data_IF_872069653356
#
_entry.id   IF_872069653356
#
_cell.length_a   1.000
_cell.length_b   1.000
_cell.length_c   1.000
_cell.angle_alpha   90.00
_cell.angle_beta   90.00
_cell.angle_gamma   90.00
#
_symmetry.space_group_name_H-M   'P 1'
#
loop_
_entity.id
_entity.type
_entity.pdbx_description
1 polymer ?
#
# COMPACT_ATOMS: atom_id res chain seq x y z
N UNK A 1 -74.17 32.14 20.94
CA UNK A 1 -73.49 33.30 20.41
C UNK A 1 -73.30 32.88 18.37
N UNK A 2 -74.48 34.02 17.45
CA UNK A 2 -73.98 33.11 16.15
C UNK A 2 -73.84 32.33 15.26
N UNK A 3 -74.68 31.78 14.81
CA UNK A 3 -75.48 31.56 13.39
C UNK A 3 -74.33 31.35 12.47
N UNK A 4 -74.75 30.54 11.24
CA UNK A 4 -75.77 30.24 10.41
C UNK A 4 -74.95 29.42 9.30
N UNK A 5 -75.42 28.08 8.96
CA UNK A 5 -75.99 27.54 7.45
C UNK A 5 -75.77 28.11 6.55
N UNK A 6 -75.38 28.10 5.31
CA UNK A 6 -75.80 26.44 4.74
C UNK A 6 -75.63 27.03 3.26
N UNK A 7 -75.94 26.03 2.01
CA UNK A 7 -76.47 26.01 0.75
C UNK A 7 -75.24 26.51 -0.20
N UNK A 8 -74.97 25.86 -0.82
CA UNK A 8 -75.39 25.12 -2.23
C UNK A 8 -75.43 26.34 -3.03
N UNK A 9 -74.45 25.73 -4.76
CA UNK A 9 -75.37 25.83 -5.88
C UNK A 9 -74.25 26.43 -6.59
N UNK A 10 -74.19 25.53 -7.64
CA UNK A 10 -73.48 25.10 -8.63
C UNK A 10 -73.24 26.60 -9.99
N UNK A 11 -72.40 26.04 -10.96
CA UNK A 11 -72.44 26.02 -12.33
C UNK A 11 -71.39 26.76 -13.26
N UNK A 12 -70.94 25.65 -14.27
CA UNK A 12 -69.92 26.13 -15.26
C UNK A 12 -69.44 27.54 -15.55
N UNK A 13 -68.06 27.39 -15.73
CA UNK A 13 -67.52 27.59 -17.09
C UNK A 13 -66.64 27.00 -18.00
N UNK A 14 -66.45 26.22 -18.74
CA UNK A 14 -65.60 25.11 -19.23
C UNK A 14 -64.10 26.75 -20.16
N UNK A 15 -63.44 26.00 -19.91
CA UNK A 15 -62.35 26.70 -21.63
C UNK A 15 -61.09 25.79 -21.50
N UNK A 16 -60.95 24.57 -22.46
CA UNK A 16 -59.73 24.07 -22.30
C UNK A 16 -58.61 25.02 -23.04
N UNK A 17 -57.34 24.94 -22.65
CA UNK A 17 -56.38 24.93 -23.70
C UNK A 17 -55.17 24.08 -22.58
N UNK A 18 -54.67 23.36 -24.13
CA UNK A 18 -53.43 22.87 -24.25
C UNK A 18 -52.44 22.20 -23.33
N UNK A 19 -52.51 21.16 -23.53
CA UNK A 19 -51.22 20.22 -23.65
C UNK A 19 -50.12 20.87 -23.39
N UNK A 20 -49.11 20.62 -23.39
CA UNK A 20 -47.80 20.83 -23.48
C UNK A 20 -47.28 19.25 -22.28
N UNK A 21 -46.41 18.07 -23.07
CA UNK A 21 -45.74 17.06 -22.48
C UNK A 21 -44.59 17.64 -21.50
N UNK A 22 -44.98 17.34 -20.12
CA UNK A 22 -43.78 17.51 -19.35
C UNK A 22 -42.76 15.91 -19.64
N UNK A 23 -41.79 16.14 -20.57
CA UNK A 23 -41.21 14.85 -21.14
C UNK A 23 -40.23 14.75 -19.75
N UNK A 24 -40.53 14.03 -18.87
CA UNK A 24 -39.21 12.81 -18.25
C UNK A 24 -38.30 13.69 -18.59
N UNK A 25 -37.54 14.35 -17.54
CA UNK A 25 -36.05 14.38 -16.97
C UNK A 25 -35.67 13.74 -15.90
N UNK A 26 -35.53 12.25 -15.51
CA UNK A 26 -34.47 11.78 -15.00
C UNK A 26 -33.28 12.66 -14.50
N UNK A 27 -32.87 13.48 -13.94
CA UNK A 27 -31.47 13.77 -13.63
C UNK A 27 -30.68 11.97 -13.14
N UNK A 28 -30.49 11.63 -13.64
CA UNK A 28 -29.22 10.75 -13.64
C UNK A 28 -28.19 11.12 -13.01
N UNK A 29 -28.04 11.20 -11.79
CA UNK A 29 -26.69 11.17 -11.44
C UNK A 29 -25.69 10.60 -12.16
N UNK A 30 -25.04 10.82 -12.69
CA UNK A 30 -23.78 9.88 -13.48
C UNK A 30 -22.71 10.75 -12.64
N UNK A 31 -22.83 10.32 -11.54
CA UNK A 31 -21.07 10.08 -11.22
C UNK A 31 -20.24 9.50 -12.18
N UNK A 32 -19.81 10.47 -13.32
CA UNK A 32 -18.37 10.34 -14.17
C UNK A 32 -17.88 9.09 -13.55
N UNK A 33 -17.36 8.03 -13.88
CA UNK A 33 -16.37 7.05 -13.74
C UNK A 33 -14.89 7.89 -13.36
N UNK A 34 -14.66 8.13 -11.90
CA UNK A 34 -13.33 8.86 -11.74
C UNK A 34 -11.99 7.38 -12.55
N UNK A 35 -11.52 7.94 -13.34
CA UNK A 35 -10.67 7.10 -14.24
C UNK A 35 -9.69 6.47 -12.83
N UNK A 36 -9.40 5.80 -12.34
CA UNK A 36 -9.12 5.55 -11.59
C UNK A 36 -7.08 5.33 -12.89
N UNK A 37 -6.56 6.28 -12.36
CA UNK A 37 -5.42 6.06 -13.24
C UNK A 37 -4.38 5.07 -12.86
N UNK A 38 -4.45 3.91 -13.32
CA UNK A 38 -3.78 2.99 -13.24
C UNK A 38 -2.33 3.61 -13.05
N UNK A 39 -1.76 3.60 -11.90
CA UNK A 39 -0.01 4.06 -11.54
C UNK A 39 0.31 2.94 -12.51
N UNK A 40 1.05 3.15 -13.98
CA UNK A 40 1.97 2.40 -14.08
C UNK A 40 2.91 1.71 -13.65
N UNK A 41 3.21 0.73 -12.91
CA UNK A 41 4.34 0.16 -12.02
C UNK A 41 5.48 0.68 -13.09
N UNK A 42 6.46 1.18 -12.22
CA UNK A 42 8.08 1.27 -13.03
C UNK A 42 8.64 0.09 -13.59
N UNK A 43 9.26 -0.39 -14.24
CA UNK A 43 9.75 -1.41 -15.07
C UNK A 43 10.94 -2.03 -13.88
N UNK A 44 11.80 -1.33 -13.07
CA UNK A 44 12.83 -1.82 -11.96
C UNK A 44 11.54 -2.50 -11.25
N UNK A 45 10.79 -2.11 -10.75
CA UNK A 45 9.71 -2.75 -9.55
C UNK A 45 9.48 -4.17 -10.41
N UNK A 46 9.14 -4.27 -11.62
CA UNK A 46 8.59 -5.05 -12.52
C UNK A 46 9.88 -6.51 -12.75
N UNK A 47 10.82 -6.16 -13.01
CA UNK A 47 12.36 -6.99 -12.76
C UNK A 47 12.54 -7.10 -11.28
N UNK A 48 12.48 -6.48 -10.42
CA UNK A 48 12.41 -6.93 -8.95
C UNK A 48 11.75 -7.82 -8.43
N UNK A 49 9.76 -7.70 -9.27
CA UNK A 49 9.20 -8.84 -8.91
C UNK A 49 9.21 -10.39 -9.40
N UNK A 50 9.97 -10.26 -10.93
CA UNK A 50 10.43 -11.62 -11.47
C UNK A 50 11.28 -11.85 -10.54
N UNK A 51 12.68 -11.35 -10.43
CA UNK A 51 13.59 -11.95 -9.61
C UNK A 51 13.11 -12.52 -8.42
N UNK A 52 12.26 -12.08 -7.91
CA UNK A 52 12.05 -12.73 -6.25
C UNK A 52 11.11 -13.70 -6.43
N UNK A 53 10.72 -13.96 -7.67
CA UNK A 53 9.22 -14.95 -7.74
C UNK A 53 10.50 -15.95 -8.47
N UNK A 54 11.56 -15.65 -9.00
CA UNK A 54 12.18 -16.90 -10.07
C UNK A 54 13.36 -17.33 -8.87
N UNK A 55 14.25 -16.49 -7.86
CA UNK A 55 15.15 -16.68 -7.24
C UNK A 55 14.73 -16.64 -5.69
N UNK A 56 13.36 -16.56 -4.98
CA UNK A 56 12.86 -16.39 -3.91
C UNK A 56 13.22 -18.09 -3.46
N UNK A 57 12.63 -18.97 -3.99
CA UNK A 57 12.27 -20.35 -3.42
C UNK A 57 14.30 -20.53 -3.39
N UNK A 58 14.83 -20.63 -4.40
CA UNK A 58 16.35 -21.24 -3.78
C UNK A 58 17.12 -20.17 -2.58
N UNK A 59 16.42 -18.48 -2.75
CA UNK A 59 17.44 -17.98 -1.62
C UNK A 59 17.12 -18.59 -0.33
N UNK A 60 15.47 -18.81 -0.09
CA UNK A 60 14.82 -18.93 0.79
C UNK A 60 14.16 -20.30 0.99
N UNK A 61 15.13 -21.22 0.67
CA UNK A 61 13.86 -22.57 0.70
C UNK A 61 13.75 -22.98 1.89
N UNK A 62 14.28 -22.63 3.05
CA UNK A 62 14.03 -22.57 4.15
C UNK A 62 13.86 -21.27 5.24
N UNK A 63 13.30 -21.03 6.31
CA UNK A 63 12.83 -19.79 6.96
C UNK A 63 14.99 -19.90 7.97
N UNK A 64 15.43 -20.93 7.90
CA UNK A 64 16.94 -21.04 8.86
C UNK A 64 17.66 -20.89 7.53
N UNK A 65 17.99 -20.85 6.54
CA UNK A 65 18.72 -20.62 5.23
C UNK A 65 18.89 -18.89 4.98
N UNK A 66 17.79 -18.49 5.19
CA UNK A 66 17.73 -16.90 4.74
C UNK A 66 16.32 -16.53 5.06
N UNK A 67 17.20 -15.43 6.35
CA UNK A 67 15.56 -14.93 6.84
C UNK A 67 15.56 -13.56 6.00
N UNK A 68 14.62 -12.80 6.05
CA UNK A 68 14.08 -11.70 5.32
C UNK A 68 15.14 -10.42 4.86
N UNK A 69 16.34 -10.24 5.75
CA UNK A 69 17.05 -9.61 5.21
C UNK A 69 18.26 -10.05 4.35
N UNK A 70 18.53 -11.24 4.43
CA UNK A 70 19.27 -12.60 3.09
C UNK A 70 18.48 -12.15 2.29
N UNK A 71 17.27 -12.60 2.29
CA UNK A 71 15.95 -12.34 1.06
C UNK A 71 16.39 -10.92 0.58
N UNK A 72 16.22 -10.17 1.28
CA UNK A 72 16.16 -8.86 0.48
C UNK A 72 17.75 -8.54 -0.06
N UNK A 73 18.71 -8.71 0.80
CA UNK A 73 20.40 -8.27 0.24
C UNK A 73 20.34 -9.38 -1.00
N UNK A 74 19.89 -10.20 -1.45
CA UNK A 74 20.15 -11.55 -2.53
C UNK A 74 19.66 -11.05 -3.69
N UNK A 75 18.11 -10.75 -3.58
CA UNK A 75 17.14 -9.89 -4.59
C UNK A 75 18.08 -8.83 -4.71
N UNK A 76 18.51 -7.27 -3.80
CA UNK A 76 18.86 -6.13 -4.51
C UNK A 76 20.06 -6.33 -5.04
N UNK A 77 20.91 -7.65 -4.91
CA UNK A 77 22.32 -7.93 -5.21
C UNK A 77 22.26 -8.27 -7.03
N UNK A 78 21.10 -8.73 -7.25
CA UNK A 78 20.92 -9.10 -8.80
C UNK A 78 20.75 -7.74 -9.30
N UNK A 79 20.50 -6.62 -8.91
CA UNK A 79 20.57 -5.49 -9.52
C UNK A 79 21.50 -4.31 -9.33
N UNK A 80 22.06 -4.49 -8.70
CA UNK A 80 22.79 -3.58 -7.73
C UNK A 80 24.01 -4.16 -6.72
N UNK A 81 25.43 -3.45 -7.32
CA UNK A 81 26.50 -4.23 -5.95
C UNK A 81 26.06 -3.53 -4.49
N UNK A 82 25.95 -4.07 -3.27
CA UNK A 82 25.80 -3.93 -1.72
C UNK A 82 27.23 -4.03 -1.44
N UNK A 83 27.71 -2.98 -0.53
CA UNK A 83 28.84 -2.59 0.04
C UNK A 83 28.47 -3.29 1.40
N UNK A 84 29.50 -4.18 1.89
CA UNK A 84 29.54 -4.53 3.35
C UNK A 84 28.33 -3.73 4.57
N UNK A 85 28.82 -2.19 4.16
CA UNK A 85 28.33 -1.13 4.78
C UNK A 85 26.95 -1.12 4.45
N UNK A 86 26.56 -1.77 3.17
CA UNK A 86 24.90 -1.73 3.13
C UNK A 86 24.32 -2.89 3.91
N UNK A 87 24.81 -4.15 3.15
CA UNK A 87 24.62 -5.27 4.10
C UNK A 87 24.48 -4.67 5.38
N UNK A 88 25.66 -4.32 6.33
CA UNK A 88 24.80 -3.98 7.71
C UNK A 88 23.89 -3.32 8.33
N UNK A 89 23.75 -2.22 7.13
CA UNK A 89 22.76 -1.26 7.42
C UNK A 89 20.99 -2.32 7.67
N UNK A 90 21.28 -3.11 6.37
CA UNK A 90 20.18 -3.86 6.12
C UNK A 90 20.04 -4.70 7.10
N UNK A 91 20.63 -5.53 7.81
CA UNK A 91 20.50 -6.46 8.80
C UNK A 91 20.28 -5.81 10.38
N UNK A 92 20.29 -4.28 9.96
CA UNK A 92 20.30 -3.59 11.44
C UNK A 92 21.09 -4.32 12.39
N UNK A 93 22.68 -4.55 12.04
CA UNK A 93 23.77 -4.90 12.83
C UNK A 93 24.10 -3.48 14.05
N UNK A 94 23.76 -3.36 15.50
CA UNK A 94 23.88 -2.26 16.33
C UNK A 94 23.92 -2.76 17.57
N UNK A 95 25.02 -2.25 18.45
CA UNK A 95 24.82 -2.49 20.04
C UNK A 95 23.79 -1.67 20.66
N UNK A 96 22.85 -1.19 20.22
CA UNK A 96 21.64 -0.34 20.84
C UNK A 96 20.58 -1.07 20.83
N UNK A 97 19.91 -0.73 21.88
CA UNK A 97 18.36 -1.13 22.25
C UNK A 97 17.45 -0.59 20.75
N UNK A 98 16.82 -1.78 20.14
CA UNK A 98 16.12 -1.12 18.84
C UNK A 98 14.74 -0.34 19.17
N UNK A 99 14.61 -0.55 20.13
CA UNK A 99 13.24 0.35 20.89
C UNK A 99 13.34 1.48 21.25
N UNK A 100 14.33 1.76 21.58
CA UNK A 100 15.09 2.90 21.81
C UNK A 100 15.58 4.23 20.63
N UNK A 101 16.43 3.17 19.82
CA UNK A 101 16.58 3.77 18.62
C UNK A 101 15.50 4.19 17.78
N UNK A 102 14.38 3.56 17.70
CA UNK A 102 13.11 3.76 16.84
C UNK A 102 12.50 5.12 17.85
N UNK A 103 12.38 5.37 19.09
CA UNK A 103 12.05 6.75 19.76
C UNK A 103 12.99 7.51 19.13
N UNK A 104 13.95 7.24 19.02
CA UNK A 104 15.33 8.43 18.85
C UNK A 104 15.07 8.89 17.47
N UNK A 105 14.21 8.62 16.90
CA UNK A 105 14.40 8.18 14.98
C UNK A 105 15.54 8.55 14.71
N UNK A 106 16.50 7.34 15.07
CA UNK A 106 17.78 6.66 14.48
C UNK A 106 17.46 6.38 13.07
N UNK A 107 18.42 6.66 11.85
CA UNK A 107 18.36 6.38 10.80
C UNK A 107 18.59 4.46 10.74
N UNK A 108 18.94 3.76 11.86
CA UNK A 108 19.41 2.60 11.91
C UNK A 108 18.41 1.18 11.90
N UNK A 109 17.21 1.59 12.23
CA UNK A 109 16.14 0.92 12.44
C UNK A 109 15.44 0.90 11.37
N UNK A 110 15.47 1.92 9.83
CA UNK A 110 15.12 2.11 9.02
C UNK A 110 15.82 0.90 7.75
N UNK A 111 16.69 0.26 8.24
CA UNK A 111 17.14 -0.87 7.55
C UNK A 111 17.52 -0.56 5.89
N UNK A 112 16.92 -2.01 5.16
CA UNK A 112 16.64 -1.41 3.91
C UNK A 112 16.12 -0.02 3.68
N UNK A 113 15.24 0.57 4.07
CA UNK A 113 15.26 2.15 3.51
C UNK A 113 16.47 2.42 3.84
N UNK A 114 17.16 2.74 5.05
CA UNK A 114 17.71 3.43 5.10
C UNK A 114 18.99 2.91 4.06
N UNK A 115 19.52 1.73 4.11
CA UNK A 115 20.55 1.45 2.85
C UNK A 115 20.85 1.89 1.77
N UNK A 116 19.46 2.02 1.55
CA UNK A 116 19.01 2.35 -0.65
C UNK A 116 19.14 3.96 -0.46
N UNK A 117 18.57 4.54 0.45
CA UNK A 117 18.24 6.08 -0.08
C UNK A 117 19.40 6.39 0.18
N UNK A 118 20.63 5.90 1.34
CA UNK A 118 22.04 6.83 1.75
C UNK A 118 22.68 6.73 0.55
N UNK A 119 22.74 5.45 -0.01
CA UNK A 119 23.50 5.16 -1.15
C UNK A 119 22.93 5.51 -2.38
N UNK A 120 21.74 6.13 -2.82
CA UNK A 120 21.22 7.02 -3.78
C UNK A 120 20.93 6.04 -4.64
N UNK A 121 20.09 5.14 -4.37
CA UNK A 121 20.07 3.90 -5.25
C UNK A 121 18.21 3.45 -5.27
N UNK A 122 18.00 4.45 -3.36
CA UNK A 122 16.41 4.46 -3.69
C UNK A 122 16.04 5.51 -3.36
N UNK A 123 14.65 5.94 -3.86
CA UNK A 123 14.19 6.96 -3.32
C UNK A 123 13.09 6.74 -2.47
N UNK A 124 12.65 7.42 -1.03
CA UNK A 124 11.36 7.12 -0.50
C UNK A 124 9.97 7.40 -0.81
N UNK A 125 9.68 6.41 -0.56
CA UNK A 125 8.24 6.08 -1.05
C UNK A 125 7.01 6.54 0.14
N UNK A 126 5.94 7.27 -0.22
CA UNK A 126 5.21 7.58 0.88
C UNK A 126 3.92 6.44 0.66
N UNK A 127 3.25 6.13 1.77
CA UNK A 127 2.28 5.05 2.21
C UNK A 127 1.22 4.63 0.89
N UNK A 128 0.67 5.98 0.18
CA UNK A 128 -0.25 5.90 -0.81
C UNK A 128 0.54 6.14 -2.36
N UNK A 129 1.58 6.25 -2.44
CA UNK A 129 2.46 5.89 -3.60
C UNK A 129 2.94 4.65 -3.65
N UNK A 130 3.18 3.52 -2.84
CA UNK A 130 3.53 1.96 -2.99
C UNK A 130 3.29 1.68 -4.29
N UNK A 131 3.91 0.72 -4.38
CA UNK A 131 3.49 -0.52 -5.81
C UNK A 131 3.96 -1.69 -5.35
N UNK A 132 3.70 -2.86 -6.22
CA UNK A 132 4.33 -3.62 -6.15
C UNK A 132 5.83 -3.70 -6.89
N UNK A 133 6.44 -4.36 -5.97
CA UNK A 133 8.26 -4.10 -6.32
C UNK A 133 9.18 -3.50 -5.36
N UNK A 134 7.93 -2.29 -4.25
CA UNK A 134 8.83 -1.41 -3.40
C UNK A 134 9.30 -2.05 -2.63
N UNK A 135 10.54 -1.80 -1.98
CA UNK A 135 10.86 -2.66 -0.61
C UNK A 135 10.76 -2.17 0.62
N UNK A 136 9.89 -2.86 1.45
CA UNK A 136 9.74 -2.22 2.75
C UNK A 136 10.27 -2.56 4.09
N UNK A 137 10.75 -1.95 5.60
CA UNK A 137 11.32 -2.06 6.35
C UNK A 137 10.31 -1.54 7.12
N UNK A 138 9.71 -2.31 8.55
CA UNK A 138 8.69 -2.14 9.84
C UNK A 138 9.35 -2.69 10.98
N UNK A 139 8.77 -2.41 12.01
CA UNK A 139 8.48 -2.75 13.23
C UNK A 139 7.19 -2.44 14.01
N UNK A 140 6.68 -3.44 14.37
CA UNK A 140 6.01 -3.31 15.55
C UNK A 140 6.39 -3.35 17.28
N UNK A 141 5.81 -3.43 17.67
CA UNK A 141 6.22 -3.22 19.60
C UNK A 141 7.70 -4.16 19.95
N UNK A 142 7.36 -5.58 19.53
CA UNK A 142 7.92 -6.71 19.77
C UNK A 142 9.42 -7.17 18.61
N UNK A 143 8.44 -7.07 17.69
CA UNK A 143 9.57 -7.31 16.34
C UNK A 143 9.63 -6.92 14.90
N UNK A 144 10.95 -6.60 14.14
CA UNK A 144 11.05 -6.11 13.11
C UNK A 144 10.94 -6.78 12.05
N UNK A 145 10.26 -6.23 10.44
CA UNK A 145 10.96 -7.14 9.41
C UNK A 145 10.68 -6.66 8.08
N UNK A 146 11.24 -7.07 7.07
CA UNK A 146 11.42 -6.54 5.56
C UNK A 146 10.88 -7.29 4.31
N UNK A 147 10.66 -6.82 3.79
CA UNK A 147 10.36 -7.55 2.32
C UNK A 147 10.26 -6.88 0.84
N UNK A 148 9.58 -7.13 0.31
CA UNK A 148 8.87 -6.30 -1.05
C UNK A 148 7.79 -6.56 -1.42
N UNK A 149 6.77 -5.25 -1.22
CA UNK A 149 5.42 -5.23 -1.64
C UNK A 149 4.78 -5.93 -2.74
N UNK A 150 4.02 -7.18 -2.38
CA UNK A 150 3.22 -7.44 -3.60
C UNK A 150 2.43 -6.67 -3.53
N UNK A 151 1.42 -6.10 -2.44
CA UNK A 151 0.07 -5.29 -2.30
C UNK A 151 -0.34 -5.09 -1.02
N UNK A 152 -0.93 -3.51 -1.28
CA UNK A 152 -1.27 -2.95 0.07
C UNK A 152 -2.91 -2.31 -0.18
N UNK A 153 -3.11 -2.36 1.03
CA UNK A 153 -4.72 -1.41 1.05
C UNK A 153 -4.79 -0.75 2.63
N UNK A 154 -4.71 0.22 2.32
CA UNK A 154 -4.52 1.41 3.25
C UNK A 154 -6.25 1.41 3.83
N UNK A 155 -7.04 1.02 3.01
CA UNK A 155 -8.64 0.60 3.77
C UNK A 155 -8.50 0.18 5.02
N UNK A 156 -7.72 -1.08 4.60
CA UNK A 156 -7.43 -2.57 5.87
C UNK A 156 -6.63 -2.19 6.86
N UNK A 157 -5.56 -1.07 6.10
CA UNK A 157 -4.14 -1.20 6.45
C UNK A 157 -3.46 -2.32 6.59
N UNK A 158 -3.30 -3.14 5.48
CA UNK A 158 -2.95 -4.37 5.45
C UNK A 158 -1.83 -4.55 3.99
N UNK A 159 -1.37 -5.39 4.30
CA UNK A 159 -0.04 -5.42 3.13
C UNK A 159 0.26 -6.67 2.69
N UNK A 160 0.43 -7.57 1.67
CA UNK A 160 1.57 -8.44 1.25
C UNK A 160 2.67 -8.41 0.78
N UNK A 161 3.62 -9.29 1.74
CA UNK A 161 5.03 -8.92 1.34
C UNK A 161 5.47 -10.78 0.40
N UNK A 162 6.29 -10.25 -0.49
CA UNK A 162 7.32 -11.42 -0.87
C UNK A 162 8.29 -11.50 0.18
N UNK A 163 7.97 -12.56 0.98
CA UNK A 163 9.02 -12.20 2.31
C UNK A 163 9.72 -13.68 2.49
N UNK A 164 10.60 -13.88 3.59
CA UNK A 164 11.17 -14.93 4.74
C UNK A 164 10.51 -14.96 5.89
N UNK A 165 9.56 -15.65 6.33
CA UNK A 165 8.92 -15.94 7.44
C UNK A 165 9.02 -17.20 8.16
N UNK A 166 8.65 -17.22 8.91
CA UNK A 166 8.33 -18.66 9.56
C UNK A 166 7.16 -19.18 9.20
N UNK A 167 6.26 -18.90 8.89
CA UNK A 167 5.25 -19.31 8.72
C UNK A 167 4.60 -19.52 7.15
N UNK A 168 5.76 -18.64 6.58
CA UNK A 168 6.22 -19.17 4.85
C UNK A 168 7.31 -20.60 4.77
N UNK A 169 7.70 -20.66 5.60
CA UNK A 169 8.79 -21.89 5.57
C UNK A 169 10.02 -21.50 4.78
N UNK A 170 10.03 -20.81 4.69
CA UNK A 170 11.27 -19.48 3.95
C UNK A 170 10.53 -18.40 2.82
N UNK A 171 10.66 -18.95 1.66
CA UNK A 171 10.06 -18.11 0.82
C UNK A 171 8.61 -17.99 0.88
N UNK A 172 7.95 -17.11 0.77
CA UNK A 172 6.36 -16.94 0.51
C UNK A 172 5.87 -15.65 0.99
N UNK A 173 4.45 -15.90 0.40
CA UNK A 173 3.52 -14.24 0.43
C UNK A 173 3.38 -14.44 1.81
N UNK A 174 3.16 -13.27 2.43
CA UNK A 174 2.91 -13.36 4.11
C UNK A 174 2.14 -12.06 4.19
N UNK A 175 1.12 -11.79 4.45
CA UNK A 175 0.18 -11.01 5.27
C UNK A 175 0.64 -10.47 6.41
N UNK A 176 0.36 -8.84 6.22
CA UNK A 176 0.69 -8.23 7.74
C UNK A 176 0.22 -7.09 7.97
N UNK A 177 0.08 -6.33 9.31
CA UNK A 177 -0.87 -4.97 8.86
C UNK A 177 0.42 -4.02 8.99
N UNK A 178 -0.05 -3.06 8.82
CA UNK A 178 0.84 -2.10 8.33
C UNK A 178 0.98 -1.34 9.70
N UNK A 179 2.30 -1.02 10.75
CA UNK A 179 2.71 -0.76 11.82
C UNK A 179 2.94 0.69 11.35
N UNK A 180 2.72 1.72 12.25
CA UNK A 180 2.94 3.21 12.55
C UNK A 180 4.68 3.24 11.93
N UNK A 181 5.47 2.58 12.49
CA UNK A 181 6.74 2.63 11.76
C UNK A 181 7.07 1.95 11.05
N UNK A 182 6.93 2.54 9.69
CA UNK A 182 6.89 1.62 8.53
C UNK A 182 7.45 2.38 7.30
N UNK A 183 8.01 1.70 6.48
CA UNK A 183 9.54 2.85 5.55
C UNK A 183 9.22 2.06 4.33
N UNK A 184 8.96 2.44 3.06
CA UNK A 184 8.91 2.15 1.93
C UNK A 184 9.98 2.87 1.24
N UNK A 185 10.62 2.22 0.17
CA UNK A 185 11.73 2.62 -0.56
C UNK A 185 11.76 1.87 -1.71
N UNK A 186 12.02 2.96 -3.10
CA UNK A 186 11.55 1.88 -4.61
C UNK A 186 12.95 2.54 -4.82
N UNK A 187 13.69 1.19 -5.60
CA UNK A 187 14.72 1.65 -6.55
C UNK A 187 14.71 2.20 -7.95
N UNK A 188 15.98 3.05 -8.17
CA UNK A 188 15.60 4.23 -9.10
C UNK A 188 15.97 3.26 -10.64
#
# INVERSE_FOLDING_TARGET
MFKENLILFAVFVMTLVSCKETEYRQKTNQKEPEKELSKKIPEKNILIVEAIKKFGPEISSTYEKAVCTELVIQIIEKFHHLEERDKFRIRIITDGNIQDLIKENSPIPKGVFYALTEKGIGIPIKKEDVLEGDFVQFWTPTWGHCGIVKSISLEKQEMELYSSFPSTKGYGIQKFKIPEYTFFVRVK
#
